data_IF_718643453020
#
_entry.id   IF_718643453020
#
_cell.length_a   1.000
_cell.length_b   1.000
_cell.length_c   1.000
_cell.angle_alpha   90.00
_cell.angle_beta   90.00
_cell.angle_gamma   90.00
#
_symmetry.space_group_name_H-M   'P 1'
#
loop_
_entity.id
_entity.type
_entity.pdbx_description
1 polymer ?
#
# COMPACT_ATOMS: atom_id res chain seq x y z
N UNK A 1 -4.83 27.82 3.72
CA UNK A 1 -4.98 26.61 3.57
C UNK A 1 -6.79 26.45 2.81
N UNK A 2 -7.32 25.74 2.03
CA UNK A 2 -8.58 26.02 1.66
C UNK A 2 -9.27 24.96 2.50
N UNK A 3 -10.37 25.86 2.72
CA UNK A 3 -11.28 24.92 4.05
C UNK A 3 -12.13 23.58 3.52
N UNK A 4 -11.95 23.07 2.16
CA UNK A 4 -12.14 21.69 2.05
C UNK A 4 -10.98 20.91 2.01
N UNK A 5 -9.61 21.61 1.86
CA UNK A 5 -8.73 20.64 2.66
C UNK A 5 -8.34 19.93 4.00
N UNK A 6 -9.04 21.16 4.78
CA UNK A 6 -9.55 20.71 6.02
C UNK A 6 -10.56 19.60 6.46
N UNK A 7 -11.99 20.07 5.51
CA UNK A 7 -12.52 19.01 6.19
C UNK A 7 -11.56 17.83 5.42
N UNK A 8 -11.27 17.19 4.17
CA UNK A 8 -10.84 16.31 4.27
C UNK A 8 -9.63 15.65 5.13
N UNK A 9 -9.06 16.35 5.33
CA UNK A 9 -8.02 15.62 6.24
C UNK A 9 -8.82 15.48 7.89
N UNK A 10 -9.95 16.12 8.00
CA UNK A 10 -10.85 15.97 9.33
C UNK A 10 -11.11 14.85 9.22
N UNK A 11 -11.69 14.30 8.19
CA UNK A 11 -12.66 13.08 7.94
C UNK A 11 -12.20 11.91 7.62
N UNK A 12 -11.17 12.23 6.61
CA UNK A 12 -9.95 10.97 7.11
C UNK A 12 -9.43 10.80 8.62
N UNK A 13 -8.97 12.21 9.03
CA UNK A 13 -8.76 11.24 10.67
C UNK A 13 -9.50 11.09 11.43
N UNK A 14 -10.61 11.29 11.37
CA UNK A 14 -12.17 10.47 11.83
C UNK A 14 -12.04 9.27 11.62
N UNK A 15 -11.91 8.72 10.20
CA UNK A 15 -11.88 7.78 9.60
C UNK A 15 -11.26 6.38 10.14
N UNK A 16 -9.88 6.69 10.52
CA UNK A 16 -9.02 6.35 10.96
C UNK A 16 -9.06 5.98 12.43
N UNK A 17 -9.61 6.81 13.10
CA UNK A 17 -9.71 6.96 14.45
C UNK A 17 -11.09 5.88 14.96
N UNK A 18 -11.97 6.15 14.06
CA UNK A 18 -13.57 5.78 14.55
C UNK A 18 -13.36 3.62 13.84
N UNK A 19 -12.81 3.47 12.93
CA UNK A 19 -12.28 1.62 13.38
C UNK A 19 -12.25 1.79 14.87
N UNK A 20 -11.95 0.15 14.86
CA UNK A 20 -11.31 -0.40 16.28
C UNK A 20 -10.09 -0.45 15.97
N UNK A 21 -9.36 0.26 16.07
CA UNK A 21 -8.20 0.40 15.35
C UNK A 21 -7.01 0.20 16.63
N UNK A 22 -7.17 0.19 18.07
CA UNK A 22 -6.65 -0.83 19.08
C UNK A 22 -6.04 -1.80 19.09
N UNK A 23 -7.94 -2.45 18.76
CA UNK A 23 -7.74 -3.86 19.16
C UNK A 23 -7.16 -4.21 17.39
N UNK A 24 -7.50 -4.00 16.19
CA UNK A 24 -6.51 -4.50 15.12
C UNK A 24 -4.92 -4.12 15.57
N UNK A 25 -4.51 -3.10 15.96
CA UNK A 25 -3.36 -2.73 16.16
C UNK A 25 -2.81 -4.33 17.29
N UNK A 26 -3.45 -4.32 18.35
CA UNK A 26 -2.92 -5.45 19.59
C UNK A 26 -2.50 -6.36 18.84
N UNK A 27 -3.81 -6.67 17.62
CA UNK A 27 -4.10 -8.21 17.39
C UNK A 27 -2.63 -8.21 16.02
N UNK A 28 -2.60 -6.98 15.40
CA UNK A 28 -1.58 -6.85 14.10
C UNK A 28 0.27 -7.14 14.98
N UNK A 29 0.17 -6.49 16.25
CA UNK A 29 1.33 -6.69 17.23
C UNK A 29 1.53 -8.21 17.27
N UNK A 30 0.70 -8.67 17.96
CA UNK A 30 0.27 -9.91 18.65
C UNK A 30 0.67 -11.02 17.26
N UNK A 31 0.00 -10.99 15.95
CA UNK A 31 0.60 -11.41 14.83
C UNK A 31 1.85 -11.39 14.18
N UNK A 32 2.77 -10.20 14.61
CA UNK A 32 4.01 -10.23 14.29
C UNK A 32 5.38 -10.66 15.14
N UNK A 33 4.54 -11.22 16.39
CA UNK A 33 5.06 -11.86 17.17
C UNK A 33 5.04 -13.39 17.30
N UNK A 34 4.31 -13.90 16.47
CA UNK A 34 3.62 -14.95 16.09
C UNK A 34 2.64 -15.65 17.06
N UNK A 35 2.10 -14.92 17.81
CA UNK A 35 0.79 -15.00 18.99
C UNK A 35 -0.49 -14.47 18.82
N UNK A 36 -1.09 -15.34 17.63
CA UNK A 36 -2.62 -14.69 17.42
C UNK A 36 -3.37 -15.14 18.03
N UNK A 37 -4.24 -14.44 18.64
CA UNK A 37 -5.19 -15.23 19.81
C UNK A 37 -6.19 -14.93 18.65
N UNK A 38 -6.56 -16.27 18.13
CA UNK A 38 -8.11 -16.73 17.56
C UNK A 38 -8.99 -16.58 18.11
N UNK A 39 -9.35 -16.34 19.04
CA UNK A 39 -10.20 -16.07 19.66
C UNK A 39 -11.19 -14.39 19.37
N UNK A 40 -10.28 -13.69 19.23
CA UNK A 40 -10.57 -12.39 18.67
C UNK A 40 -10.45 -12.14 17.30
N UNK A 41 -9.48 -12.85 16.80
CA UNK A 41 -9.14 -12.70 15.03
C UNK A 41 -9.03 -13.91 14.28
N UNK A 42 -9.93 -15.03 14.77
CA UNK A 42 -10.20 -15.98 13.78
C UNK A 42 -9.48 -15.51 12.01
N UNK A 43 -9.67 -14.40 11.82
CA UNK A 43 -8.77 -13.50 10.29
C UNK A 43 -7.69 -13.69 9.89
N UNK A 44 -7.00 -12.79 11.08
CA UNK A 44 -5.92 -12.63 11.33
C UNK A 44 -5.30 -14.18 11.31
N UNK A 45 -5.37 -14.42 12.04
CA UNK A 45 -5.00 -16.03 11.94
C UNK A 45 -5.23 -17.06 10.79
N UNK A 46 -6.14 -16.32 9.93
CA UNK A 46 -6.36 -17.15 8.54
C UNK A 46 -5.34 -16.82 7.63
N UNK A 47 -5.13 -15.11 7.47
CA UNK A 47 -4.15 -14.57 7.07
C UNK A 47 -2.67 -15.12 7.65
N UNK A 48 -2.04 -15.62 8.84
CA UNK A 48 -0.63 -15.54 8.66
C UNK A 48 -0.46 -16.68 8.29
N UNK A 49 -1.46 -17.94 8.67
CA UNK A 49 -0.89 -19.09 8.08
C UNK A 49 -1.18 -18.59 6.58
N UNK A 50 -1.64 -18.24 5.76
CA UNK A 50 -1.84 -17.67 3.98
C UNK A 50 0.29 -17.33 3.41
N UNK A 51 0.19 -15.93 4.72
CA UNK A 51 1.70 -15.34 4.52
C UNK A 51 2.31 -16.35 5.00
N UNK A 52 2.53 -17.57 5.82
CA UNK A 52 3.95 -18.79 5.85
C UNK A 52 3.93 -19.37 4.81
N UNK A 53 2.70 -19.87 4.46
CA UNK A 53 2.74 -20.82 3.23
C UNK A 53 3.32 -19.86 1.77
N UNK A 54 3.15 -18.63 1.24
CA UNK A 54 3.43 -17.42 0.87
C UNK A 54 5.37 -17.59 0.61
N UNK A 55 5.60 -17.26 2.25
CA UNK A 55 6.90 -17.15 2.80
C UNK A 55 7.61 -18.07 2.02
N UNK A 56 6.85 -19.55 2.62
CA UNK A 56 7.77 -21.04 2.59
C UNK A 56 7.83 -21.36 0.63
N UNK A 57 6.85 -20.85 -0.20
CA UNK A 57 6.95 -21.11 -1.47
C UNK A 57 8.06 -20.04 -1.84
N UNK A 58 7.96 -19.33 -1.92
CA UNK A 58 8.87 -17.89 -2.47
C UNK A 58 10.59 -18.44 -2.07
N UNK A 59 10.91 -18.83 -0.93
CA UNK A 59 12.16 -19.79 -0.77
C UNK A 59 11.83 -20.55 -1.00
N UNK A 60 11.16 -21.57 -1.39
CA UNK A 60 11.33 -22.95 -1.99
C UNK A 60 11.59 -22.85 -3.54
N UNK A 61 10.94 -21.80 -4.11
CA UNK A 61 10.79 -21.49 -5.55
C UNK A 61 10.49 -20.25 -5.96
N UNK A 62 12.36 -19.32 -6.30
CA UNK A 62 12.11 -17.92 -5.98
C UNK A 62 12.14 -17.32 -7.05
N UNK A 63 11.73 -18.27 -8.35
CA UNK A 63 11.10 -18.00 -9.53
C UNK A 63 9.83 -17.47 -9.86
N UNK A 64 9.45 -17.76 -8.57
CA UNK A 64 7.80 -18.14 -8.50
C UNK A 64 7.19 -19.56 -9.20
N UNK A 65 5.60 -19.45 -8.95
CA UNK A 65 5.16 -20.96 -9.40
C UNK A 65 4.22 -20.61 -10.21
N UNK A 66 3.71 -19.81 -10.32
CA UNK A 66 2.57 -19.27 -11.57
C UNK A 66 1.45 -19.27 -10.99
N UNK A 67 0.40 -18.12 -11.45
CA UNK A 67 -0.84 -17.63 -10.82
C UNK A 67 -1.66 -18.66 -10.26
N UNK A 68 -1.60 -19.48 -10.94
CA UNK A 68 -2.52 -21.29 -10.91
C UNK A 68 -2.16 -22.02 -9.56
N UNK A 69 -1.13 -22.00 -8.85
CA UNK A 69 -0.35 -22.64 -7.95
C UNK A 69 -0.93 -21.73 -6.47
N UNK A 70 -0.80 -20.87 -6.43
CA UNK A 70 -0.97 -20.09 -5.21
C UNK A 70 -2.42 -19.51 -5.41
N UNK A 71 -2.89 -20.06 -3.94
CA UNK A 71 -3.86 -19.57 -3.32
C UNK A 71 -3.92 -17.82 -2.71
N UNK A 72 -4.91 -17.19 -2.26
CA UNK A 72 -5.36 -15.93 -2.78
C UNK A 72 -4.88 -15.79 -1.00
N UNK A 73 -3.27 -14.61 -1.38
CA UNK A 73 -2.76 -14.97 -0.04
C UNK A 73 -3.21 -13.55 0.82
N UNK A 74 -4.08 -12.81 0.29
CA UNK A 74 -4.01 -11.89 1.07
C UNK A 74 -2.98 -10.65 1.10
N UNK A 75 -2.23 -10.49 -0.13
CA UNK A 75 -1.08 -9.68 0.11
C UNK A 75 -0.50 -9.51 -1.53
N UNK A 76 -0.81 -8.22 -1.83
CA UNK A 76 0.06 -7.67 -2.80
C UNK A 76 1.18 -8.05 -3.57
N UNK A 77 1.80 -7.59 -2.08
CA UNK A 77 3.68 -8.07 -2.46
C UNK A 77 3.85 -9.71 -2.12
N UNK A 78 3.68 -10.22 -1.41
CA UNK A 78 3.55 -11.66 -1.19
C UNK A 78 3.00 -12.26 -2.30
N UNK A 79 2.16 -12.03 -2.96
CA UNK A 79 1.13 -13.12 -4.08
C UNK A 79 1.44 -12.47 -5.41
N UNK A 80 2.15 -11.49 -5.83
CA UNK A 80 3.33 -11.29 -6.61
C UNK A 80 4.53 -11.90 -6.21
N UNK A 81 5.14 -11.65 -5.61
CA UNK A 81 6.31 -12.71 -5.14
C UNK A 81 6.26 -14.20 -5.13
N UNK A 82 5.24 -14.64 -4.47
CA UNK A 82 5.29 -16.14 -4.77
C UNK A 82 4.78 -17.41 -6.22
N UNK A 83 3.91 -15.90 -7.10
CA UNK A 83 3.45 -16.62 -8.31
C UNK A 83 4.42 -16.05 -9.34
N UNK A 84 4.85 -14.69 -9.17
CA UNK A 84 5.81 -14.44 -10.83
C UNK A 84 7.41 -14.45 -10.39
N UNK A 85 8.09 -14.43 -9.09
CA UNK A 85 9.06 -14.44 -8.46
C UNK A 85 9.32 -13.51 -7.88
N UNK A 86 10.58 -13.21 -6.76
CA UNK A 86 10.81 -12.77 -5.86
C UNK A 86 11.54 -11.11 -6.55
N UNK A 87 12.33 -10.88 -7.13
CA UNK A 87 12.49 -10.12 -8.08
C UNK A 87 10.88 -9.08 -8.00
N UNK A 88 9.72 -9.57 -8.80
CA UNK A 88 8.89 -9.01 -9.17
C UNK A 88 8.03 -8.06 -8.07
N UNK A 89 7.92 -9.50 -6.85
CA UNK A 89 7.67 -8.82 -5.42
C UNK A 89 8.73 -7.73 -4.77
N UNK A 90 10.14 -7.66 -4.94
CA UNK A 90 10.69 -6.58 -4.55
C UNK A 90 10.28 -5.06 -5.33
N UNK A 91 10.36 -5.42 -6.77
CA UNK A 91 9.94 -4.00 -7.48
C UNK A 91 8.90 -3.24 -7.31
N UNK A 92 8.06 -3.97 -7.13
CA UNK A 92 6.35 -3.84 -6.72
C UNK A 92 6.51 -3.60 -5.62
N UNK A 93 7.02 -3.64 -4.62
CA UNK A 93 7.25 -3.27 -2.76
C UNK A 93 7.69 -2.09 -3.35
N UNK A 94 9.00 -1.40 -4.19
CA UNK A 94 10.10 -0.02 -3.48
C UNK A 94 9.40 0.81 -4.76
N UNK A 95 8.21 0.48 -5.89
CA UNK A 95 8.15 1.46 -6.72
C UNK A 95 7.07 2.44 -6.23
N UNK A 96 6.62 2.33 -5.31
CA UNK A 96 5.99 3.62 -4.73
C UNK A 96 6.97 4.53 -3.96
N UNK A 97 7.87 4.35 -3.47
CA UNK A 97 9.10 5.36 -3.45
C UNK A 97 9.55 5.88 -4.21
N UNK A 98 9.70 4.86 -5.72
CA UNK A 98 10.21 5.48 -6.88
C UNK A 98 9.39 6.79 -7.65
N UNK A 99 7.98 5.98 -7.39
CA UNK A 99 7.30 7.49 -7.85
C UNK A 99 7.07 8.52 -6.71
N UNK A 100 6.83 8.32 -5.21
CA UNK A 100 7.07 9.73 -4.59
C UNK A 100 8.42 10.24 -5.24
N UNK A 101 9.33 9.89 -5.24
CA UNK A 101 10.44 10.93 -5.96
C UNK A 101 9.94 11.78 -6.83
N UNK A 102 9.64 10.67 -7.55
CA UNK A 102 9.33 11.63 -9.51
C UNK A 102 8.41 13.00 -9.18
N UNK A 103 7.12 11.82 -7.95
CA UNK A 103 6.20 13.50 -7.86
C UNK A 103 6.89 14.78 -7.25
N UNK A 104 7.55 14.40 -6.51
CA UNK A 104 8.04 15.45 -5.09
C UNK A 104 9.01 16.51 -6.20
N UNK A 105 10.05 15.78 -7.06
CA UNK A 105 10.35 16.44 -8.05
C UNK A 105 9.51 17.41 -8.99
N UNK A 106 8.58 16.51 -9.58
CA UNK A 106 7.60 17.67 -10.36
C UNK A 106 7.26 18.88 -9.60
N UNK A 107 6.98 18.64 -7.87
CA UNK A 107 6.15 19.48 -7.03
C UNK A 107 6.90 20.55 -7.14
N UNK A 108 8.69 20.12 -7.09
CA UNK A 108 9.16 21.44 -7.06
C UNK A 108 9.52 22.37 -8.40
N UNK A 109 9.10 21.82 -9.18
CA UNK A 109 9.27 22.64 -10.78
C UNK A 109 7.92 23.21 -11.44
N UNK A 110 6.92 22.57 -10.63
CA UNK A 110 5.31 22.94 -10.85
C UNK A 110 4.93 24.13 -11.06
N UNK A 111 4.62 25.10 -11.57
CA UNK A 111 3.59 26.47 -11.65
C UNK A 111 2.76 26.43 -10.32
N UNK A 112 2.45 27.69 -10.51
CA UNK A 112 1.67 27.49 -8.06
C UNK A 112 -0.05 27.07 -9.06
N UNK A 113 -0.42 26.77 -9.92
CA UNK A 113 -1.80 26.27 -10.07
C UNK A 113 -1.80 24.59 -9.90
N UNK A 114 -0.41 24.45 -10.40
CA UNK A 114 -0.30 22.68 -10.31
C UNK A 114 0.05 22.01 -9.19
N UNK A 115 1.09 22.79 -8.60
CA UNK A 115 1.74 22.35 -7.41
C UNK A 115 0.72 21.49 -6.47
N UNK A 116 -0.48 22.63 -6.14
CA UNK A 116 -1.27 21.77 -5.82
C UNK A 116 -1.83 20.46 -5.63
N UNK A 117 -1.67 19.97 -6.97
CA UNK A 117 -2.21 18.42 -7.19
C UNK A 117 -1.10 17.54 -7.24
N UNK A 118 0.04 18.47 -7.43
CA UNK A 118 1.61 17.84 -6.77
C UNK A 118 1.90 17.17 -5.65
N UNK A 119 0.95 18.10 -4.46
CA UNK A 119 1.32 18.12 -3.52
C UNK A 119 0.15 17.32 -2.46
N UNK A 120 -0.84 17.22 -3.44
CA UNK A 120 -1.88 16.01 -3.13
C UNK A 120 -1.28 14.10 -3.25
N UNK A 121 -0.86 14.60 -4.21
CA UNK A 121 -0.55 13.02 -4.86
C UNK A 121 0.61 12.41 -4.38
N UNK A 122 1.90 13.42 -3.47
CA UNK A 122 2.75 12.97 -2.46
C UNK A 122 2.22 12.71 -1.38
N UNK A 123 1.44 13.23 -1.47
CA UNK A 123 0.40 12.88 0.35
C UNK A 123 0.01 12.06 0.16
N UNK A 124 -0.82 11.22 -0.58
CA UNK A 124 -1.55 9.87 -1.07
C UNK A 124 -0.20 8.94 -1.68
N UNK A 125 0.96 9.01 -2.14
CA UNK A 125 1.80 8.10 -2.12
C UNK A 125 2.92 7.75 -0.79
N UNK A 126 2.65 8.89 0.09
CA UNK A 126 3.22 8.90 1.43
C UNK A 126 2.12 8.18 2.13
N UNK A 127 0.74 8.33 2.16
CA UNK A 127 -0.54 7.35 2.60
C UNK A 127 -0.05 5.66 2.52
N UNK A 128 -0.21 5.71 0.98
CA UNK A 128 0.40 4.19 0.59
C UNK A 128 1.48 3.55 1.17
N UNK A 129 2.77 4.31 1.27
CA UNK A 129 3.78 4.37 1.54
C UNK A 129 4.06 3.45 3.09
N UNK A 130 3.36 4.73 4.22
CA UNK A 130 3.15 4.27 5.56
C UNK A 130 1.91 3.12 5.48
N UNK A 131 1.17 2.83 4.79
CA UNK A 131 0.22 1.83 4.94
C UNK A 131 0.83 0.38 4.57
N UNK A 132 1.84 0.27 3.61
CA UNK A 132 2.21 -0.92 2.75
C UNK A 132 3.13 -1.06 4.07
N UNK A 133 4.36 -0.11 4.50
CA UNK A 133 5.65 -0.48 5.45
C UNK A 133 5.16 -0.47 6.57
N UNK A 134 4.90 0.27 7.76
CA UNK A 134 4.19 0.64 8.74
C UNK A 134 3.21 0.08 9.17
N UNK A 135 1.88 -0.09 8.85
CA UNK A 135 0.51 -0.61 9.37
C UNK A 135 0.28 -2.23 9.25
N UNK A 136 1.55 -2.95 8.73
CA UNK A 136 1.65 -4.12 8.36
C UNK A 136 0.61 -4.49 7.51
N UNK A 137 -0.15 -3.64 6.68
CA UNK A 137 -1.10 -3.84 5.34
C UNK A 137 0.01 -4.89 4.39
N UNK A 138 0.94 -5.11 4.17
CA UNK A 138 1.19 -6.00 3.74
C UNK A 138 0.45 -7.59 3.72
N UNK A 139 -0.54 -7.59 4.84
CA UNK A 139 -1.31 -8.72 4.78
C UNK A 139 -2.58 -7.57 4.66
N UNK A 140 -3.51 -7.42 3.83
CA UNK A 140 -4.83 -6.78 3.55
C UNK A 140 -5.83 -7.03 5.18
N UNK A 141 -5.95 -6.03 5.73
CA UNK A 141 -6.91 -6.01 6.34
C UNK A 141 -7.66 -5.00 4.87
N UNK A 142 -8.45 -4.58 4.59
CA UNK A 142 -8.94 -3.43 3.98
C UNK A 142 -8.80 -2.84 4.46
N UNK A 143 -8.14 -1.64 4.16
CA UNK A 143 -7.37 -0.33 4.15
C UNK A 143 -8.71 0.19 3.63
N UNK A 144 -9.81 -0.03 3.18
CA UNK A 144 -11.18 1.04 2.68
C UNK A 144 -10.55 1.49 1.47
N UNK A 145 -8.86 1.94 1.63
CA UNK A 145 -8.51 2.79 0.60
C UNK A 145 -7.95 2.15 -0.78
N UNK A 146 -8.12 2.60 -1.56
CA UNK A 146 -7.64 1.36 -2.78
C UNK A 146 -6.37 1.80 -3.38
N UNK A 147 -5.65 1.36 -2.79
CA UNK A 147 -4.00 2.03 -2.69
C UNK A 147 -3.29 1.86 -4.58
N UNK A 148 -3.72 0.52 -4.82
CA UNK A 148 -3.48 0.71 -6.68
C UNK A 148 -4.78 1.91 -7.03
N UNK A 149 -5.45 2.29 -6.50
CA UNK A 149 -6.17 3.37 -7.63
C UNK A 149 -5.33 4.91 -7.38
N UNK A 150 -5.33 4.48 -5.90
CA UNK A 150 -4.32 6.06 -5.57
C UNK A 150 -2.99 5.79 -6.18
N UNK A 151 -2.41 4.88 -6.54
CA UNK A 151 -0.99 4.81 -7.12
C UNK A 151 -1.63 4.98 -8.92
N UNK A 152 -2.50 4.35 -9.30
CA UNK A 152 -2.55 4.76 -10.55
C UNK A 152 -3.17 6.42 -10.79
N UNK A 153 -4.14 7.57 -9.93
CA UNK A 153 -4.04 8.36 -10.09
C UNK A 153 -2.73 9.13 -10.19
N UNK A 154 -1.73 8.95 -9.33
CA UNK A 154 -0.59 9.91 -9.56
C UNK A 154 -0.02 9.68 -10.27
N UNK A 155 0.49 8.70 -10.88
CA UNK A 155 1.15 7.74 -12.00
C UNK A 155 0.31 8.73 -13.08
N UNK A 156 -0.94 8.62 -13.18
CA UNK A 156 -1.17 9.02 -14.50
C UNK A 156 -1.60 10.42 -14.15
N UNK A 157 -1.56 11.43 -13.53
CA UNK A 157 -1.36 12.52 -13.47
C UNK A 157 0.35 13.13 -13.91
N UNK A 158 1.00 12.69 -13.68
CA UNK A 158 2.57 12.58 -14.37
C UNK A 158 2.35 12.93 -15.06
N UNK A 159 2.56 11.50 -16.10
CA UNK A 159 1.98 10.93 -17.05
C UNK A 159 1.43 11.81 -18.36
N UNK A 160 0.08 12.80 -17.78
CA UNK A 160 -0.81 13.37 -18.44
C UNK A 160 -0.24 15.41 -17.82
N UNK A 161 0.54 14.81 -17.03
CA UNK A 161 1.57 16.64 -17.35
C UNK A 161 2.67 16.97 -17.88
N UNK A 162 3.41 15.56 -18.38
CA UNK A 162 5.17 15.11 -18.79
C UNK A 162 4.27 15.66 -20.17
N UNK A 163 3.27 15.25 -20.87
CA UNK A 163 2.80 15.30 -22.23
C UNK A 163 2.58 16.84 -22.70
N UNK A 164 1.72 17.27 -21.80
CA UNK A 164 1.29 18.76 -22.14
C UNK A 164 2.16 19.81 -21.91
N UNK A 165 3.84 19.54 -21.10
CA UNK A 165 4.92 19.92 -21.30
C UNK A 165 5.42 19.83 -22.20
N UNK A 166 5.41 18.63 -23.18
CA UNK A 166 6.25 18.38 -24.33
C UNK A 166 6.12 18.57 -25.24
N UNK A 167 4.07 19.32 -25.99
CA UNK A 167 3.52 19.81 -26.89
C UNK A 167 3.97 21.35 -26.81
#
# INVERSE_FOLDING_TARGET
MKSYALLVTMIFVAYVYSQPVEGRYISTFKALTGKIDTRYDSSGGARMARVQIAINSIVEKPLGTGWGSQGWVHSDVLQIAASVGIIPGIIFLIAPLFLLFRMYRAYLIAPINDQTAFFVCCGLLIFIIISLYLNGNIMKVQSGAPLLVLWAIADGYLTCYKQVDSS
#
